data_IF_053394973996
#
_entry.id   IF_053394973996
#
_cell.length_a   1.000
_cell.length_b   1.000
_cell.length_c   1.000
_cell.angle_alpha   90.00
_cell.angle_beta   90.00
_cell.angle_gamma   90.00
#
_symmetry.space_group_name_H-M   'P 1'
#
loop_
_entity.id
_entity.type
_entity.pdbx_description
1 polymer ?
#
# COMPACT_ATOMS: atom_id res chain seq x y z
N UNK A 1 36.47 -6.88 25.07
CA UNK A 1 35.41 -6.71 27.17
C UNK A 1 34.52 -7.47 26.49
N UNK A 2 34.33 -8.16 27.74
CA UNK A 2 33.48 -8.84 27.83
C UNK A 2 31.81 -8.39 27.45
N UNK A 3 31.28 -8.98 26.83
CA UNK A 3 29.63 -8.83 26.78
C UNK A 3 28.88 -9.53 27.62
N UNK A 4 28.22 -9.39 29.17
CA UNK A 4 27.55 -10.27 29.42
C UNK A 4 26.42 -10.66 28.86
N UNK A 5 26.70 -11.79 28.15
CA UNK A 5 25.44 -12.79 28.17
C UNK A 5 25.09 -13.12 29.32
N UNK A 6 23.70 -12.66 30.47
CA UNK A 6 22.88 -12.88 30.69
C UNK A 6 22.28 -14.10 30.34
N UNK A 7 22.79 -15.34 30.40
CA UNK A 7 21.59 -16.38 30.50
C UNK A 7 20.77 -16.24 31.28
N UNK A 8 19.62 -15.97 31.30
CA UNK A 8 18.56 -16.03 32.47
C UNK A 8 17.91 -17.37 32.39
N UNK A 9 17.97 -17.45 33.99
CA UNK A 9 18.25 -19.00 34.09
C UNK A 9 16.47 -19.37 33.69
N UNK A 10 15.99 -20.16 32.74
CA UNK A 10 14.68 -20.82 32.93
C UNK A 10 14.74 -21.92 34.03
N UNK A 11 13.97 -20.83 34.65
CA UNK A 11 13.27 -21.20 36.08
C UNK A 11 12.02 -22.25 35.76
N UNK A 12 12.53 -23.54 36.27
CA UNK A 12 11.02 -24.38 35.43
C UNK A 12 9.86 -25.09 36.30
N UNK A 13 10.01 -24.18 37.27
CA UNK A 13 8.77 -23.93 38.41
C UNK A 13 7.62 -23.03 38.36
N UNK A 14 8.09 -21.25 37.40
CA UNK A 14 7.40 -20.30 37.40
C UNK A 14 7.63 -19.77 36.06
N UNK A 15 8.21 -20.54 35.11
CA UNK A 15 8.67 -20.70 33.44
C UNK A 15 6.89 -20.69 32.50
N UNK A 16 6.27 -21.26 33.16
CA UNK A 16 5.02 -21.28 32.26
C UNK A 16 4.14 -20.05 32.11
N UNK A 17 4.35 -19.12 33.09
CA UNK A 17 3.47 -18.21 33.09
C UNK A 17 4.71 -16.87 32.32
N UNK A 18 5.50 -16.85 32.76
CA UNK A 18 6.39 -16.41 32.16
C UNK A 18 6.53 -16.53 30.39
N UNK A 19 6.45 -17.58 30.10
CA UNK A 19 6.54 -17.88 28.62
C UNK A 19 5.02 -17.75 27.64
N UNK A 20 4.20 -17.91 28.92
CA UNK A 20 2.59 -17.38 27.97
C UNK A 20 2.37 -15.84 28.06
N UNK A 21 3.13 -15.40 28.81
CA UNK A 21 3.11 -13.57 28.88
C UNK A 21 3.89 -13.23 27.54
N UNK A 22 5.28 -13.79 27.31
CA UNK A 22 6.00 -13.26 26.41
C UNK A 22 5.32 -14.05 24.98
N UNK A 23 4.39 -14.82 25.16
CA UNK A 23 3.55 -15.34 23.69
C UNK A 23 2.47 -14.56 23.48
N UNK A 24 1.96 -13.84 24.60
CA UNK A 24 0.59 -13.17 24.29
C UNK A 24 1.29 -11.75 23.46
N UNK A 25 2.51 -11.08 24.38
CA UNK A 25 2.75 -9.75 23.66
C UNK A 25 3.40 -10.18 22.44
N UNK A 26 4.27 -11.27 22.25
CA UNK A 26 4.48 -11.78 20.45
C UNK A 26 3.32 -11.82 19.55
N UNK A 27 2.11 -12.01 20.17
CA UNK A 27 1.46 -13.23 19.50
C UNK A 27 0.35 -11.35 18.71
N UNK A 28 0.45 -10.30 20.18
CA UNK A 28 -0.30 -9.23 19.60
C UNK A 28 0.65 -8.06 18.87
N UNK A 29 1.85 -7.80 19.27
CA UNK A 29 3.04 -7.44 18.09
C UNK A 29 2.67 -8.09 16.69
N UNK A 30 2.55 -9.29 16.56
CA UNK A 30 2.62 -9.61 15.22
C UNK A 30 0.62 -9.70 14.63
N UNK A 31 -0.09 -9.90 15.94
CA UNK A 31 -1.42 -9.49 14.65
C UNK A 31 -1.42 -7.96 14.70
N UNK A 32 -1.00 -7.05 15.09
CA UNK A 32 -1.12 -5.48 14.82
C UNK A 32 0.22 -5.44 13.36
N UNK A 33 1.23 -5.87 13.58
CA UNK A 33 1.91 -6.35 12.17
C UNK A 33 0.94 -6.73 10.95
N UNK A 34 0.15 -7.76 11.12
CA UNK A 34 -0.59 -7.74 9.88
C UNK A 34 -1.86 -6.96 9.66
N UNK A 35 -2.07 -6.70 10.46
CA UNK A 35 -3.37 -5.63 10.54
C UNK A 35 -2.64 -4.63 9.59
N UNK A 36 -1.22 -3.85 9.83
CA UNK A 36 -1.08 -2.73 9.40
C UNK A 36 -0.32 -3.05 7.70
N UNK A 37 0.06 -4.29 8.02
CA UNK A 37 0.15 -4.83 6.19
C UNK A 37 -0.93 -5.34 5.51
N UNK A 38 -1.68 -5.29 6.36
CA UNK A 38 -3.49 -5.32 5.13
C UNK A 38 -3.72 -3.98 4.95
N UNK A 39 -3.66 -3.11 6.05
CA UNK A 39 -4.17 -1.67 5.43
C UNK A 39 -3.25 -1.36 5.16
N UNK A 40 -1.90 -1.12 4.44
CA UNK A 40 -1.19 -0.91 3.81
C UNK A 40 -1.56 -1.48 2.47
N UNK A 41 -1.32 -2.41 2.22
CA UNK A 41 -1.80 -3.46 1.04
C UNK A 41 -3.25 -2.60 0.93
N UNK A 42 -4.72 -2.48 1.22
CA UNK A 42 -5.61 -1.78 1.24
C UNK A 42 -5.68 -0.31 0.46
N UNK A 43 -4.86 0.72 0.90
CA UNK A 43 -4.63 1.96 0.63
C UNK A 43 -3.79 1.99 -0.25
N UNK A 44 -2.41 0.86 -0.68
CA UNK A 44 -2.13 1.12 -2.19
C UNK A 44 -2.84 0.75 -3.02
N UNK A 45 -3.40 -0.76 -2.81
CA UNK A 45 -4.34 -0.80 -4.28
C UNK A 45 -5.75 0.60 -4.47
N UNK A 46 -6.03 1.52 -3.86
CA UNK A 46 -6.75 2.65 -3.86
C UNK A 46 -6.06 3.71 -4.61
N UNK A 47 -4.57 4.10 -4.34
CA UNK A 47 -4.26 5.07 -4.71
C UNK A 47 -4.12 5.45 -6.21
N UNK A 48 -4.92 6.48 -6.91
CA UNK A 48 -4.47 6.37 -8.26
C UNK A 48 -3.11 6.93 -8.62
N UNK A 49 -2.70 6.39 -9.34
CA UNK A 49 -1.01 6.65 -9.90
C UNK A 49 -1.25 7.67 -10.30
N UNK A 50 -1.03 8.67 -9.97
CA UNK A 50 -0.43 9.80 -10.85
C UNK A 50 0.57 9.70 -11.82
N UNK A 51 0.61 10.24 -13.13
CA UNK A 51 1.45 10.16 -14.47
C UNK A 51 1.80 11.53 -14.40
N UNK A 52 3.22 11.33 -14.70
CA UNK A 52 4.18 12.54 -15.71
C UNK A 52 3.47 13.01 -16.92
N UNK A 53 3.14 14.33 -17.36
CA UNK A 53 2.83 14.72 -18.21
C UNK A 53 4.00 15.28 -19.30
N UNK A 54 4.80 14.67 -20.19
CA UNK A 54 5.80 15.08 -20.74
C UNK A 54 5.52 16.31 -21.39
N UNK A 55 4.51 16.62 -22.02
CA UNK A 55 4.31 17.47 -22.18
C UNK A 55 4.64 19.16 -21.18
N UNK A 56 3.63 18.92 -19.89
CA UNK A 56 3.66 19.70 -19.26
C UNK A 56 4.04 19.73 -17.81
N UNK A 57 5.22 18.60 -17.64
CA UNK A 57 6.11 18.60 -16.56
C UNK A 57 5.58 18.63 -15.25
N UNK A 58 4.33 17.83 -15.27
CA UNK A 58 3.55 18.11 -14.01
C UNK A 58 3.34 16.46 -13.77
N UNK A 59 3.20 16.46 -12.56
CA UNK A 59 2.44 15.26 -11.81
C UNK A 59 1.15 15.69 -12.00
N UNK A 60 0.13 14.90 -13.14
CA UNK A 60 -1.14 14.80 -13.31
C UNK A 60 -2.27 13.75 -13.03
N UNK A 61 -3.47 14.00 -12.91
CA UNK A 61 -4.52 13.25 -12.72
C UNK A 61 -4.71 13.01 -14.19
N UNK A 62 -5.15 11.67 -14.34
CA UNK A 62 -5.16 11.00 -16.12
C UNK A 62 -7.03 11.14 -16.55
N UNK A 63 -7.36 11.36 -17.35
CA UNK A 63 -8.79 11.50 -17.97
C UNK A 63 -8.83 10.53 -18.97
N UNK A 64 -9.94 10.29 -19.03
CA UNK A 64 -10.45 9.58 -20.52
C UNK A 64 -10.69 10.29 -21.74
N UNK A 65 -10.22 10.15 -22.95
CA UNK A 65 -10.26 10.35 -24.29
C UNK A 65 -11.73 11.15 -24.53
N UNK A 66 -12.99 10.16 -23.95
CA UNK A 66 -14.16 10.14 -24.62
C UNK A 66 -14.72 11.37 -23.67
N UNK A 67 -15.03 10.85 -22.63
CA UNK A 67 -15.80 12.02 -21.85
C UNK A 67 -14.99 13.04 -20.66
N UNK A 68 -13.58 12.68 -20.78
CA UNK A 68 -13.05 13.58 -19.56
C UNK A 68 -13.68 13.45 -18.20
N UNK A 69 -13.79 12.20 -18.27
CA UNK A 69 -14.08 11.24 -16.80
C UNK A 69 -13.18 10.46 -16.09
N UNK A 70 -12.76 10.69 -15.00
CA UNK A 70 -11.86 9.87 -14.30
C UNK A 70 -11.42 8.29 -14.80
N UNK A 71 -10.63 7.96 -15.51
CA UNK A 71 -10.44 6.69 -15.55
C UNK A 71 -10.12 5.21 -14.39
N UNK A 72 -10.13 4.01 -14.66
CA UNK A 72 -9.68 3.12 -13.92
C UNK A 72 -8.58 2.46 -14.63
N UNK A 73 -7.53 2.87 -13.85
CA UNK A 73 -6.46 2.04 -14.66
C UNK A 73 -5.99 0.89 -14.50
N UNK A 74 -5.91 -0.07 -15.93
CA UNK A 74 -5.27 -1.42 -16.09
C UNK A 74 -3.93 -1.32 -16.64
N UNK A 75 -2.88 -1.38 -15.92
CA UNK A 75 -1.91 -1.52 -16.93
C UNK A 75 -2.04 -0.61 -18.27
N UNK A 76 -1.46 0.53 -18.15
CA UNK A 76 -1.44 1.30 -18.76
C UNK A 76 -2.84 1.79 -19.80
N UNK A 77 -3.74 1.13 -19.89
CA UNK A 77 -5.18 1.03 -20.45
C UNK A 77 -5.71 1.23 -19.12
N UNK A 78 -6.78 2.61 -19.82
CA UNK A 78 -8.04 3.52 -18.83
C UNK A 78 -8.99 2.72 -19.42
N UNK A 79 -10.44 2.12 -18.44
CA UNK A 79 -11.30 2.25 -18.32
C UNK A 79 -11.80 3.45 -18.31
N UNK A 80 -13.43 3.98 -19.19
CA UNK A 80 -13.65 4.67 -18.63
C UNK A 80 -14.86 5.06 -17.55
N UNK A 81 -14.88 5.45 -17.00
CA UNK A 81 -16.34 5.13 -15.79
C UNK A 81 -17.36 5.36 -16.01
N UNK A 82 -17.66 6.30 -16.77
CA UNK A 82 -19.11 6.63 -17.47
C UNK A 82 -19.14 5.08 -18.88
N UNK A 83 -18.44 5.13 -20.20
CA UNK A 83 -19.50 4.32 -21.18
C UNK A 83 -18.57 3.12 -20.70
N UNK A 84 -17.50 2.60 -19.98
CA UNK A 84 -16.76 1.70 -19.33
C UNK A 84 -16.33 0.94 -20.91
N UNK A 85 -16.06 1.69 -21.84
CA UNK A 85 -14.89 1.09 -22.60
C UNK A 85 -13.29 1.92 -22.62
N UNK A 86 -12.52 0.88 -23.20
CA UNK A 86 -11.10 1.23 -22.86
C UNK A 86 -11.05 2.52 -23.80
N UNK A 87 -9.95 3.60 -23.07
CA UNK A 87 -10.20 4.86 -23.24
C UNK A 87 -8.28 5.08 -23.40
N UNK A 88 -8.49 5.83 -24.65
CA UNK A 88 -6.40 6.80 -23.89
C UNK A 88 -6.60 7.51 -22.70
N UNK A 89 -5.26 7.66 -22.14
CA UNK A 89 -5.38 8.48 -20.99
C UNK A 89 -5.04 9.89 -21.57
N UNK A 90 -5.33 10.49 -20.94
CA UNK A 90 -5.42 11.90 -21.44
C UNK A 90 -4.82 13.30 -20.42
N UNK A 91 -3.75 14.06 -20.19
CA UNK A 91 -3.42 14.83 -19.17
C UNK A 91 -4.51 15.74 -18.84
N UNK A 92 -5.67 15.85 -17.62
CA UNK A 92 -6.37 16.66 -17.56
C UNK A 92 -6.06 18.37 -17.13
N UNK A 93 -4.98 18.50 -17.40
CA UNK A 93 -4.33 19.89 -17.83
C UNK A 93 -4.28 20.07 -19.33
N UNK A 94 -3.58 19.61 -19.99
CA UNK A 94 -3.20 19.96 -21.38
C UNK A 94 -4.20 19.08 -22.32
N UNK A 95 -4.96 18.39 -22.04
CA UNK A 95 -5.20 17.25 -22.99
C UNK A 95 -4.86 16.67 -24.02
N UNK A 96 -3.67 16.39 -24.10
CA UNK A 96 -3.02 15.58 -24.50
C UNK A 96 -2.54 14.15 -23.85
N UNK A 97 -2.69 13.37 -25.13
CA UNK A 97 -2.16 12.01 -24.46
C UNK A 97 -1.11 11.86 -23.69
N UNK A 98 -0.97 11.10 -22.43
CA UNK A 98 0.35 11.04 -21.36
C UNK A 98 1.25 9.69 -21.99
#
# INVERSE_FOLDING_TARGET
MAFPGAAQPFQAGEGGLQCWMVGAIVGVLVLVLVILLAYQRYLVGKKPVQHLCDYCGHMVNVVSDCHHAPVRERFLHGICTECRRECRLMCAKCKRPV
#
